data_IF_718518215678
#
_entry.id   IF_718518215678
#
_cell.length_a   1.000
_cell.length_b   1.000
_cell.length_c   1.000
_cell.angle_alpha   90.00
_cell.angle_beta   90.00
_cell.angle_gamma   90.00
#
_symmetry.space_group_name_H-M   'P 1'
#
loop_
_entity.id
_entity.type
_entity.pdbx_description
1 polymer ?
#
# COMPACT_ATOMS: atom_id res chain seq x y z
N UNK A 1 -32.00 25.02 1.73
CA UNK A 1 -30.67 24.59 2.15
C UNK A 1 -29.56 24.36 1.40
N UNK A 2 -28.85 25.20 1.33
CA UNK A 2 -27.49 24.38 0.27
C UNK A 2 -26.83 23.08 1.31
N UNK A 3 -26.66 22.19 0.67
CA UNK A 3 -25.86 21.14 1.16
C UNK A 3 -24.34 21.54 1.57
N UNK A 4 -23.81 22.20 3.02
CA UNK A 4 -22.19 22.37 2.88
C UNK A 4 -21.50 21.39 2.63
N UNK A 5 -21.93 20.04 2.22
CA UNK A 5 -20.53 19.33 2.62
C UNK A 5 -19.87 18.82 1.17
N UNK A 6 -20.58 19.58 -0.32
CA UNK A 6 -19.52 18.97 -2.03
C UNK A 6 -19.70 17.82 -1.87
N UNK A 7 -20.05 16.89 -0.88
CA UNK A 7 -18.90 15.05 -1.08
C UNK A 7 -20.32 14.12 -1.33
N UNK A 8 -21.83 15.20 -1.63
CA UNK A 8 -22.73 14.10 -1.81
C UNK A 8 -22.40 13.26 -2.91
N UNK A 9 -22.51 11.95 -2.98
CA UNK A 9 -22.87 10.99 -4.31
C UNK A 9 -24.68 10.91 -4.49
N UNK A 10 -24.43 11.39 -5.57
CA UNK A 10 -25.59 11.57 -6.36
C UNK A 10 -25.73 10.65 -6.70
N UNK A 11 -27.36 9.59 -7.11
CA UNK A 11 -27.54 8.29 -7.55
C UNK A 11 -26.97 7.78 -8.81
N UNK A 12 -26.85 8.78 -10.05
CA UNK A 12 -25.82 8.16 -11.42
C UNK A 12 -24.62 8.26 -10.92
N UNK A 13 -23.87 8.83 -9.94
CA UNK A 13 -22.72 8.29 -9.75
C UNK A 13 -22.27 7.44 -9.42
N UNK A 14 -23.02 6.39 -8.56
CA UNK A 14 -22.73 5.44 -7.70
C UNK A 14 -22.44 3.88 -8.99
N UNK A 15 -21.85 3.36 -8.70
CA UNK A 15 -20.84 2.71 -9.53
C UNK A 15 -21.21 0.93 -8.93
N UNK A 16 -20.88 0.02 -10.22
CA UNK A 16 -21.31 -1.27 -9.73
C UNK A 16 -20.08 -1.99 -9.10
N UNK A 17 -20.62 -3.19 -8.32
CA UNK A 17 -19.57 -3.59 -7.60
C UNK A 17 -18.29 -4.22 -8.54
N UNK A 18 -18.52 -4.90 -9.64
CA UNK A 18 -17.45 -4.91 -10.70
C UNK A 18 -16.57 -3.76 -11.04
N UNK A 19 -17.01 -2.64 -11.20
CA UNK A 19 -16.47 -1.49 -11.86
C UNK A 19 -15.37 -1.16 -10.64
N UNK A 20 -15.91 -1.12 -8.97
CA UNK A 20 -15.21 -0.72 -7.57
C UNK A 20 -13.82 -2.18 -8.10
N UNK A 21 -14.17 -3.35 -7.95
CA UNK A 21 -13.58 -4.56 -8.54
C UNK A 21 -12.34 -4.48 -9.49
N UNK A 22 -12.88 -4.08 -10.43
CA UNK A 22 -11.74 -3.63 -10.98
C UNK A 22 -10.62 -2.94 -11.16
N UNK A 23 -10.91 -1.55 -9.70
CA UNK A 23 -10.13 -0.69 -9.36
C UNK A 23 -9.12 -1.57 -8.69
N UNK A 24 -9.58 -2.73 -7.80
CA UNK A 24 -8.53 -2.77 -6.58
C UNK A 24 -7.97 -4.00 -7.11
N UNK A 25 -8.67 -4.92 -8.22
CA UNK A 25 -7.76 -5.99 -8.98
C UNK A 25 -6.49 -4.83 -9.73
N UNK A 26 -6.67 -4.06 -10.60
CA UNK A 26 -5.73 -2.89 -11.31
C UNK A 26 -4.63 -2.47 -10.54
N UNK A 27 -4.74 -2.21 -9.11
CA UNK A 27 -3.69 -1.71 -8.19
C UNK A 27 -3.09 -2.78 -7.18
N UNK A 28 -4.10 -4.33 -7.34
CA UNK A 28 -2.95 -5.10 -7.04
C UNK A 28 -1.67 -5.62 -8.13
N UNK A 29 -2.30 -5.57 -9.43
CA UNK A 29 -1.09 -6.29 -10.44
C UNK A 29 -0.35 -5.28 -10.73
N UNK A 30 0.29 -5.18 -9.78
CA UNK A 30 1.87 -4.51 -9.98
C UNK A 30 3.06 -4.99 -9.89
N UNK A 31 4.10 -4.66 -9.86
CA UNK A 31 5.48 -5.04 -9.91
C UNK A 31 5.74 -4.98 -8.38
N UNK A 32 5.38 -4.34 -7.42
CA UNK A 32 5.85 -4.20 -5.79
C UNK A 32 5.21 -5.65 -5.52
N UNK A 33 4.01 -6.13 -5.94
CA UNK A 33 3.21 -7.28 -5.53
C UNK A 33 4.13 -8.73 -6.03
N UNK A 34 4.92 -8.60 -7.29
CA UNK A 34 6.05 -9.96 -7.72
C UNK A 34 6.79 -9.62 -6.19
N UNK A 35 7.65 -8.64 -6.35
CA UNK A 35 8.99 -8.49 -5.44
C UNK A 35 8.01 -9.01 -3.79
N UNK A 36 7.33 -8.34 -3.27
CA UNK A 36 7.11 -9.42 -2.16
C UNK A 36 6.70 -10.52 -2.29
N UNK A 37 6.04 -11.34 -3.09
CA UNK A 37 5.57 -12.59 -3.25
C UNK A 37 7.39 -13.26 -3.37
N UNK A 38 8.07 -12.44 -3.83
CA UNK A 38 9.89 -13.03 -3.90
C UNK A 38 10.46 -12.82 -2.22
N UNK A 39 9.92 -11.98 -1.71
CA UNK A 39 10.79 -11.61 -0.13
C UNK A 39 9.74 -12.45 0.51
N UNK A 40 8.65 -13.27 0.14
CA UNK A 40 7.99 -14.57 0.90
C UNK A 40 9.35 -15.96 0.94
N UNK A 41 9.48 -15.99 -0.53
CA UNK A 41 10.27 -17.17 -0.72
C UNK A 41 11.87 -17.20 -0.44
N UNK A 42 12.08 -15.92 -0.47
CA UNK A 42 13.26 -15.99 0.13
C UNK A 42 13.50 -15.36 1.82
N UNK A 43 12.54 -15.41 2.50
CA UNK A 43 12.02 -15.44 3.77
C UNK A 43 12.10 -17.18 4.61
N UNK A 44 12.24 -17.76 3.68
CA UNK A 44 12.40 -19.25 3.65
C UNK A 44 10.80 -19.96 3.70
N UNK A 45 10.04 -19.24 3.82
CA UNK A 45 8.49 -19.64 3.52
C UNK A 45 8.16 -20.70 3.09
N UNK A 46 7.94 -22.40 3.51
CA UNK A 46 7.33 -23.09 2.36
C UNK A 46 6.51 -22.85 1.64
N UNK A 47 6.06 -23.64 0.40
CA UNK A 47 4.94 -23.14 -0.35
C UNK A 47 3.44 -22.88 -0.02
N UNK A 48 3.06 -23.59 1.26
CA UNK A 48 2.27 -23.70 1.89
C UNK A 48 1.75 -22.67 2.96
N UNK A 49 2.98 -22.04 3.73
CA UNK A 49 3.11 -20.89 4.31
C UNK A 49 3.18 -19.77 3.77
N UNK A 50 3.96 -19.71 2.24
CA UNK A 50 3.25 -18.68 1.22
C UNK A 50 1.24 -18.44 0.83
N UNK A 51 1.47 -19.31 0.31
CA UNK A 51 0.16 -19.74 0.49
C UNK A 51 -0.91 -18.87 1.17
N UNK A 52 -0.64 -19.57 2.69
CA UNK A 52 -2.06 -19.15 3.79
C UNK A 52 -1.11 -17.46 4.09
N UNK A 53 0.26 -16.80 4.15
CA UNK A 53 0.25 -15.94 4.29
C UNK A 53 -0.66 -14.83 3.18
N UNK A 54 -0.60 -15.21 2.13
CA UNK A 54 -0.99 -14.34 1.09
C UNK A 54 -3.05 -14.34 1.44
N UNK A 55 -3.51 -15.67 1.80
CA UNK A 55 -4.93 -15.63 2.20
C UNK A 55 -5.22 -14.71 3.65
N UNK A 56 -4.59 -14.92 4.40
CA UNK A 56 -4.87 -14.45 5.63
C UNK A 56 -4.41 -13.14 5.61
N UNK A 57 -3.48 -12.28 5.11
CA UNK A 57 -2.90 -11.16 5.17
C UNK A 57 -4.25 -10.23 4.04
N UNK A 58 -4.47 -10.86 2.88
CA UNK A 58 -5.45 -10.40 2.10
C UNK A 58 -6.76 -10.09 2.65
N UNK A 59 -7.05 -11.30 3.64
CA UNK A 59 -8.23 -11.33 4.05
C UNK A 59 -8.76 -10.66 5.37
N UNK A 60 -7.15 -10.57 6.11
CA UNK A 60 -7.08 -9.10 6.76
C UNK A 60 -7.17 -7.59 6.40
N UNK A 61 -6.67 -7.52 5.36
CA UNK A 61 -6.87 -6.53 4.62
C UNK A 61 -8.46 -5.88 4.06
N UNK A 62 -8.81 -7.12 3.75
CA UNK A 62 -10.17 -7.23 3.04
C UNK A 62 -11.18 -6.67 4.54
N UNK A 63 -10.98 -7.23 5.82
CA UNK A 63 -11.75 -7.08 6.88
C UNK A 63 -11.90 -5.87 7.22
N UNK A 64 -10.62 -4.88 7.50
CA UNK A 64 -10.69 -4.14 8.16
C UNK A 64 -11.32 -3.24 6.40
N UNK A 65 -10.61 -3.29 5.11
CA UNK A 65 -11.28 -2.16 4.14
C UNK A 65 -12.81 -2.22 3.71
N UNK A 66 -13.27 -3.66 4.36
CA UNK A 66 -15.05 -3.39 4.14
C UNK A 66 -15.69 -2.75 5.35
N UNK A 67 -15.36 -2.69 6.29
CA UNK A 67 -15.99 -2.13 7.42
C UNK A 67 -15.60 -0.07 7.40
N UNK A 68 -14.13 0.11 6.44
CA UNK A 68 -13.95 1.78 6.21
C UNK A 68 -14.74 1.54 4.92
N UNK A 69 -14.83 0.69 3.74
CA UNK A 69 -15.67 0.69 2.69
C UNK A 69 -17.27 1.00 2.70
N UNK A 70 -17.72 0.22 4.19
CA UNK A 70 -19.20 0.15 4.11
C UNK A 70 -19.56 1.45 4.82
N UNK A 71 -18.86 2.16 5.62
CA UNK A 71 -18.77 3.29 6.37
C UNK A 71 -18.69 4.35 5.70
N UNK A 72 -17.97 4.37 4.13
CA UNK A 72 -18.05 5.64 3.09
C UNK A 72 -18.99 5.42 2.49
N UNK A 73 -19.67 4.22 2.18
CA UNK A 73 -20.82 3.78 1.26
C UNK A 73 -22.47 4.35 1.81
N UNK A 74 -22.26 4.28 3.07
CA UNK A 74 -23.30 5.07 4.12
C UNK A 74 -23.26 6.57 4.30
N UNK A 75 -22.06 7.61 4.26
CA UNK A 75 -21.93 8.83 4.65
C UNK A 75 -21.37 9.27 3.13
N UNK A 76 -21.22 8.94 2.11
CA UNK A 76 -21.14 9.69 0.88
C UNK A 76 -19.42 10.23 1.15
N UNK A 77 -18.88 9.83 2.33
CA UNK A 77 -17.39 11.03 2.63
C UNK A 77 -16.08 9.76 2.52
N UNK A 78 -15.41 10.62 1.85
CA UNK A 78 -13.69 10.20 1.61
C UNK A 78 -13.56 10.15 2.99
N UNK A 79 -12.15 9.33 2.93
CA UNK A 79 -11.06 8.66 4.18
C UNK A 79 -11.10 10.07 4.89
N UNK A 80 -10.50 11.45 4.57
CA UNK A 80 -10.01 12.49 5.32
C UNK A 80 -11.03 13.01 5.98
N UNK A 81 -12.36 12.97 5.09
CA UNK A 81 -13.57 13.47 5.87
C UNK A 81 -13.96 12.64 6.76
N UNK A 82 -14.09 11.27 6.69
CA UNK A 82 -14.54 10.37 7.56
C UNK A 82 -13.85 10.20 8.94
N UNK A 83 -12.29 10.29 8.67
CA UNK A 83 -12.02 10.14 9.96
C UNK A 83 -11.61 11.58 10.82
N UNK A 84 -12.12 12.38 10.72
CA UNK A 84 -12.55 13.68 11.56
C UNK A 84 -13.61 13.21 12.42
N UNK A 85 -14.20 12.30 12.08
CA UNK A 85 -15.13 11.48 13.11
C UNK A 85 -14.46 11.03 14.59
N UNK A 86 -13.30 10.76 14.03
CA UNK A 86 -12.64 9.90 14.82
C UNK A 86 -11.35 10.79 15.55
N UNK A 87 -10.76 11.32 14.63
CA UNK A 87 -9.33 11.90 14.83
C UNK A 87 -9.76 14.15 14.78
N UNK A 88 -10.40 14.34 14.76
CA UNK A 88 -11.18 15.56 14.82
C UNK A 88 -10.44 16.27 13.36
N UNK A 89 -10.95 17.50 12.82
CA UNK A 89 -10.77 18.07 11.81
C UNK A 89 -9.00 18.31 11.72
N UNK A 90 -8.15 18.79 12.33
CA UNK A 90 -6.58 18.81 12.78
C UNK A 90 -6.30 17.76 13.00
N UNK A 91 -6.62 16.49 13.70
CA UNK A 91 -5.72 15.12 13.40
C UNK A 91 -6.58 14.79 12.32
N UNK A 92 -7.37 14.20 11.45
CA UNK A 92 -7.72 13.58 10.46
C UNK A 92 -6.82 14.08 9.32
N UNK A 93 -6.62 15.89 9.08
CA UNK A 93 -5.52 16.41 8.49
C UNK A 93 -4.27 15.87 8.79
N UNK A 94 -3.64 16.03 9.75
CA UNK A 94 -2.39 15.82 9.66
C UNK A 94 -1.81 14.43 9.74
N UNK A 95 -2.48 13.57 10.77
CA UNK A 95 -2.21 11.95 10.57
C UNK A 95 -2.52 11.41 9.24
N UNK A 96 -3.60 11.55 8.96
CA UNK A 96 -3.72 11.19 7.42
C UNK A 96 -2.67 11.71 6.45
N UNK A 97 -2.41 13.02 6.27
CA UNK A 97 -1.94 13.39 5.12
C UNK A 97 -0.46 12.94 5.24
N UNK A 98 0.16 12.88 6.46
CA UNK A 98 1.60 12.57 7.10
C UNK A 98 1.69 11.08 6.40
N UNK A 99 1.10 10.20 7.06
CA UNK A 99 0.40 8.35 6.12
C UNK A 99 0.38 8.26 4.95
N UNK A 100 -0.19 9.51 4.12
CA UNK A 100 -0.52 9.15 2.69
C UNK A 100 0.94 9.49 2.05
N UNK A 101 1.50 10.90 2.73
CA UNK A 101 3.00 11.56 1.94
C UNK A 101 3.91 10.39 2.09
N UNK A 102 4.23 9.65 3.54
CA UNK A 102 5.21 8.66 3.63
C UNK A 102 4.88 7.48 2.77
N UNK A 103 3.49 7.18 2.76
CA UNK A 103 3.58 5.90 1.56
C UNK A 103 3.31 6.17 0.43
N UNK A 104 3.10 7.60 0.15
CA UNK A 104 3.03 7.76 -1.50
C UNK A 104 4.40 8.16 -2.13
N UNK A 105 5.62 8.63 -1.31
CA UNK A 105 6.54 9.48 -1.50
C UNK A 105 7.65 8.35 -1.92
N UNK A 106 7.47 7.04 -0.67
CA UNK A 106 7.78 5.59 -0.17
C UNK A 106 8.01 4.66 -1.58
N UNK A 107 6.75 4.86 -1.60
CA UNK A 107 6.11 3.55 -2.90
C UNK A 107 6.18 4.31 -4.08
N UNK A 108 6.59 5.83 -4.76
CA UNK A 108 6.89 6.28 -5.67
C UNK A 108 8.58 6.11 -5.69
N UNK A 109 9.58 6.38 -5.00
CA UNK A 109 10.28 5.75 -4.97
C UNK A 109 11.15 4.59 -5.11
N UNK A 110 10.46 3.79 -4.27
CA UNK A 110 10.41 2.04 -5.19
C UNK A 110 10.45 1.80 -6.47
N UNK A 111 9.27 2.08 -6.94
CA UNK A 111 8.84 1.82 -8.26
C UNK A 111 10.09 2.95 -8.94
N UNK A 112 10.03 3.86 -8.75
CA UNK A 112 11.56 4.63 -9.41
C UNK A 112 12.60 3.82 -9.49
N UNK A 113 12.99 3.20 -8.44
CA UNK A 113 14.35 2.48 -8.13
C UNK A 113 13.97 1.69 -8.68
N UNK A 114 12.91 0.63 -8.45
CA UNK A 114 12.86 -1.16 -9.63
C UNK A 114 13.04 -0.61 -10.77
N UNK A 115 12.03 0.73 -11.40
CA UNK A 115 12.49 0.87 -12.79
C UNK A 115 13.96 1.44 -13.14
N UNK A 116 14.79 1.90 -12.60
CA UNK A 116 16.22 2.27 -12.51
C UNK A 116 16.73 1.02 -12.27
N UNK A 117 16.76 0.32 -11.62
CA UNK A 117 17.17 -1.13 -11.67
C UNK A 117 17.43 -1.90 -13.34
N UNK A 118 16.26 -2.27 -13.32
CA UNK A 118 15.80 -3.14 -14.53
C UNK A 118 16.57 -2.62 -15.72
N UNK A 119 16.25 -1.14 -16.36
CA UNK A 119 16.84 -0.32 -17.27
C UNK A 119 18.22 -0.56 -17.04
N UNK A 120 19.21 -0.41 -15.63
CA UNK A 120 20.85 -0.58 -15.76
C UNK A 120 21.11 -1.81 -15.55
N UNK A 121 20.13 -3.06 -15.38
CA UNK A 121 20.60 -4.14 -15.78
C UNK A 121 20.91 -4.54 -17.16
N UNK A 122 19.60 -3.90 -18.06
CA UNK A 122 19.89 -4.09 -19.64
C UNK A 122 20.86 -3.50 -20.44
N UNK A 123 20.95 -2.42 -19.33
CA UNK A 123 22.18 -1.15 -20.59
C UNK A 123 23.55 -2.09 -20.06
N UNK A 124 23.76 -2.40 -18.69
CA UNK A 124 25.18 -3.29 -18.41
C UNK A 124 24.90 -4.82 -19.27
N UNK A 125 24.60 -5.22 -19.52
CA UNK A 125 24.07 -6.82 -20.50
C UNK A 125 24.23 -6.37 -21.74
N UNK A 126 23.71 -5.24 -22.55
CA UNK A 126 24.10 -4.71 -23.70
C UNK A 126 25.75 -4.22 -23.70
N UNK A 127 26.24 -3.65 -23.32
CA UNK A 127 27.12 -3.24 -22.67
C UNK A 127 28.67 -4.33 -22.14
N UNK A 128 27.95 -5.40 -21.94
CA UNK A 128 28.81 -6.57 -21.76
C UNK A 128 29.73 -6.31 -20.34
N UNK A 129 29.08 -5.66 -19.46
CA UNK A 129 29.45 -4.96 -17.99
C UNK A 129 29.19 -5.79 -16.82
N UNK A 130 28.73 -7.01 -17.29
CA UNK A 130 28.31 -7.84 -16.21
C UNK A 130 27.04 -7.39 -15.44
N UNK A 131 27.00 -7.11 -14.04
CA UNK A 131 26.34 -6.50 -13.54
C UNK A 131 26.15 -4.81 -13.12
N UNK A 132 25.44 -4.07 -12.99
CA UNK A 132 25.38 -2.72 -13.26
C UNK A 132 25.89 -2.22 -12.06
N UNK A 133 27.29 -1.23 -12.08
CA UNK A 133 27.35 -0.32 -11.14
C UNK A 133 26.29 0.28 -10.32
N UNK A 134 26.65 0.85 -9.06
CA UNK A 134 25.47 1.44 -8.05
C UNK A 134 25.65 3.20 -8.70
N UNK A 135 26.14 3.40 -9.56
CA UNK A 135 26.08 4.52 -10.03
C UNK A 135 24.97 4.13 -11.32
N UNK A 136 25.42 3.48 -12.46
CA UNK A 136 24.25 2.92 -13.44
C UNK A 136 22.84 3.25 -12.19
N UNK A 137 22.78 2.53 -11.68
CA UNK A 137 21.34 1.50 -10.90
C UNK A 137 20.74 3.74 -10.67
N UNK A 138 21.75 4.22 -9.52
CA UNK A 138 21.06 5.76 -9.34
C UNK A 138 20.95 6.61 -10.56
N UNK A 139 21.70 6.90 -11.27
CA UNK A 139 21.62 7.20 -12.71
C UNK A 139 20.31 7.35 -13.17
N UNK A 140 19.47 6.15 -13.51
CA UNK A 140 18.44 5.77 -14.20
C UNK A 140 17.37 5.79 -13.20
N UNK A 141 17.57 5.55 -11.81
CA UNK A 141 16.63 5.68 -10.73
C UNK A 141 16.04 7.55 -11.16
N UNK A 142 16.97 7.99 -11.08
CA UNK A 142 16.60 9.48 -11.11
C UNK A 142 16.29 10.09 -13.04
N UNK A 143 16.53 9.18 -14.03
CA UNK A 143 15.76 9.64 -14.94
C UNK A 143 14.83 9.18 -15.37
N UNK A 144 14.16 8.10 -14.25
CA UNK A 144 12.94 6.86 -14.72
C UNK A 144 11.98 8.02 -13.37
N UNK A 145 12.57 8.85 -12.46
CA UNK A 145 12.03 9.41 -11.31
C UNK A 145 11.26 10.34 -11.91
N UNK A 146 12.52 11.09 -12.50
CA UNK A 146 12.04 12.61 -13.49
C UNK A 146 11.07 12.23 -14.37
N UNK A 147 10.90 11.65 -15.45
CA UNK A 147 10.07 10.75 -16.42
C UNK A 147 8.86 11.08 -15.89
N UNK A 148 8.49 10.06 -14.78
CA UNK A 148 7.29 9.77 -14.17
C UNK A 148 6.37 11.04 -13.56
N UNK A 149 7.70 11.78 -12.84
CA UNK A 149 7.03 12.99 -12.00
C UNK A 149 6.73 13.81 -13.22
N UNK A 150 7.44 14.19 -13.98
CA UNK A 150 6.69 14.86 -15.24
C UNK A 150 5.64 14.69 -15.74
N UNK A 151 5.12 13.09 -16.12
CA UNK A 151 3.66 12.99 -16.42
C UNK A 151 2.47 13.03 -15.41
N UNK A 152 3.05 13.12 -14.04
CA UNK A 152 2.20 13.10 -13.01
C UNK A 152 1.71 14.84 -12.98
N UNK A 153 2.82 15.80 -12.81
CA UNK A 153 2.64 16.99 -13.10
C UNK A 153 1.90 17.65 -14.21
N UNK A 154 2.11 16.72 -15.36
CA UNK A 154 1.25 17.45 -16.83
C UNK A 154 -0.18 16.45 -16.80
N UNK A 155 -0.46 15.84 -15.92
CA UNK A 155 -1.96 15.88 -15.85
C UNK A 155 -2.45 14.14 -16.27
N UNK A 156 -3.42 13.86 -15.59
CA UNK A 156 -4.08 12.36 -15.70
C UNK A 156 -4.67 11.84 -17.05
N UNK A 157 -4.96 12.54 -18.06
CA UNK A 157 -5.57 12.03 -19.60
C UNK A 157 -5.05 11.10 -19.92
N UNK A 158 -3.70 10.93 -20.22
CA UNK A 158 -2.94 9.83 -20.51
C UNK A 158 -3.35 8.32 -20.00
N UNK A 159 -3.10 8.78 -18.30
CA UNK A 159 -3.15 7.14 -17.52
C UNK A 159 -3.99 6.45 -17.91
N UNK A 160 -5.16 6.68 -18.15
CA UNK A 160 -6.14 5.42 -18.72
C UNK A 160 -6.07 4.74 -19.80
N UNK A 161 -5.62 5.16 -20.58
CA UNK A 161 -4.75 4.79 -22.29
C UNK A 161 -4.19 3.54 -21.52
N UNK A 162 -2.90 4.19 -20.73
CA UNK A 162 -1.45 3.56 -20.39
C UNK A 162 -1.89 2.01 -19.59
N UNK A 163 -3.19 2.18 -18.71
CA UNK A 163 -3.53 1.38 -17.86
C UNK A 163 -3.68 -0.12 -18.92
N UNK A 164 -4.96 0.70 -19.32
CA UNK A 164 -5.08 -0.91 -20.49
C UNK A 164 -4.23 -1.41 -21.37
N UNK A 165 -3.11 -0.69 -21.20
CA UNK A 165 -1.81 -1.80 -22.20
C UNK A 165 -1.26 -2.21 -21.16
N UNK A 166 -0.98 -1.79 -20.06
CA UNK A 166 0.44 -2.19 -19.11
C UNK A 166 -0.24 -3.03 -18.14
N UNK A 167 -1.52 -3.18 -17.77
CA UNK A 167 -1.73 -4.41 -16.83
C UNK A 167 -2.09 -5.88 -17.82
N UNK A 168 -2.64 -5.67 -18.69
CA UNK A 168 -2.41 -6.87 -19.15
C UNK A 168 -0.93 -6.89 -20.21
N UNK A 169 -0.65 -6.32 -20.25
CA UNK A 169 1.16 -7.14 -20.54
C UNK A 169 2.03 -7.16 -19.65
N UNK A 170 1.39 -6.77 -18.43
CA UNK A 170 2.53 -7.55 -17.17
C UNK A 170 2.03 -8.63 -16.91
N UNK A 171 0.68 -9.14 -16.87
CA UNK A 171 -0.01 -10.06 -16.77
C UNK A 171 0.19 -11.21 -17.51
N UNK A 172 0.59 -10.80 -19.17
CA UNK A 172 1.13 -11.78 -19.73
C UNK A 172 2.39 -11.75 -19.95
N UNK A 173 3.34 -11.15 -19.46
CA UNK A 173 5.23 -10.91 -19.25
C UNK A 173 4.95 -12.23 -17.97
N UNK A 174 4.64 -11.97 -16.69
CA UNK A 174 4.35 -12.49 -15.45
C UNK A 174 3.87 -14.07 -16.15
N UNK A 175 2.70 -14.62 -16.62
CA UNK A 175 2.52 -15.93 -17.18
C UNK A 175 4.27 -16.62 -17.74
N UNK A 176 4.41 -15.35 -19.10
CA UNK A 176 5.05 -15.89 -19.95
C UNK A 176 6.57 -16.34 -18.73
N UNK A 177 6.96 -15.65 -18.11
CA UNK A 177 7.85 -15.46 -17.20
C UNK A 177 8.46 -16.68 -16.15
N UNK A 178 6.51 -17.10 -15.78
CA UNK A 178 6.39 -18.31 -15.02
C UNK A 178 6.75 -19.13 -15.85
N UNK A 179 6.23 -19.90 -16.97
CA UNK A 179 6.13 -20.39 -17.63
C UNK A 179 7.89 -20.90 -18.15
N UNK A 180 8.56 -19.69 -18.78
CA UNK A 180 9.59 -19.76 -19.44
C UNK A 180 10.38 -20.43 -18.29
N UNK A 181 10.59 -19.68 -16.92
CA UNK A 181 11.47 -20.17 -15.56
C UNK A 181 11.44 -21.62 -15.32
N UNK A 182 9.94 -21.94 -15.34
CA UNK A 182 9.88 -23.66 -15.38
C UNK A 182 10.18 -24.69 -16.29
N UNK A 183 9.80 -24.43 -17.94
CA UNK A 183 10.33 -25.19 -18.64
C UNK A 183 12.18 -24.91 -18.71
N UNK A 184 12.61 -23.74 -18.72
CA UNK A 184 14.30 -23.98 -19.07
C UNK A 184 15.12 -23.89 -17.74
N UNK A 185 14.42 -23.93 -16.73
CA UNK A 185 15.14 -24.43 -15.68
C UNK A 185 14.74 -25.19 -14.77
N UNK A 186 14.07 -26.61 -15.28
CA UNK A 186 13.61 -27.60 -14.68
C UNK A 186 12.67 -27.04 -13.48
N UNK A 187 12.05 -25.74 -13.38
CA UNK A 187 11.47 -25.06 -12.67
C UNK A 187 10.32 -26.45 -12.07
N UNK A 188 9.86 -27.31 -12.48
CA UNK A 188 8.81 -28.32 -12.01
C UNK A 188 9.76 -29.04 -10.89
N UNK A 189 10.99 -29.32 -10.64
CA UNK A 189 11.51 -30.25 -10.34
C UNK A 189 12.26 -29.02 -8.90
N UNK A 190 12.72 -27.61 -9.60
CA UNK A 190 13.13 -27.05 -8.36
C UNK A 190 11.99 -26.49 -7.11
N UNK A 191 10.64 -26.44 -8.44
CA UNK A 191 9.56 -26.01 -7.07
C UNK A 191 8.74 -27.26 -6.19
N UNK A 192 9.19 -28.68 -6.38
CA UNK A 192 8.97 -29.68 -6.34
C UNK A 192 9.88 -30.33 -4.77
N UNK A 193 11.32 -29.81 -4.84
CA UNK A 193 12.23 -29.58 -3.88
C UNK A 193 12.39 -28.33 -3.38
N UNK A 194 11.41 -27.82 -3.28
CA UNK A 194 11.66 -26.38 -2.81
C UNK A 194 11.00 -26.28 -1.08
N UNK A 195 11.86 -26.65 -0.24
CA UNK A 195 12.06 -27.05 1.26
C UNK A 195 13.17 -26.36 1.72
N UNK A 196 12.85 -24.90 2.13
CA UNK A 196 13.90 -24.08 3.10
C UNK A 196 13.85 -24.73 4.44
N UNK A 197 15.50 -24.53 4.53
CA UNK A 197 15.79 -25.21 5.90
C UNK A 197 15.57 -24.46 7.37
N UNK A 198 15.11 -23.28 7.03
CA UNK A 198 14.81 -21.99 8.16
C UNK A 198 13.50 -21.24 7.58
N UNK A 199 12.75 -20.86 8.21
CA UNK A 199 11.57 -20.18 7.89
C UNK A 199 11.81 -19.08 8.97
N UNK A 200 11.32 -17.58 8.31
CA UNK A 200 11.10 -16.47 9.24
C UNK A 200 9.57 -16.73 9.73
N UNK A 201 8.89 -18.08 9.23
CA UNK A 201 7.40 -17.88 9.64
C UNK A 201 6.08 -17.31 9.42
N UNK A 202 5.07 -17.77 9.54
CA UNK A 202 3.93 -17.89 8.78
C UNK A 202 3.74 -15.98 9.47
N UNK A 203 3.79 -15.38 10.88
CA UNK A 203 3.34 -14.61 11.15
C UNK A 203 4.14 -13.39 10.35
N UNK A 204 5.59 -13.71 9.94
CA UNK A 204 6.31 -12.36 8.99
C UNK A 204 5.44 -12.66 7.72
N UNK A 205 5.07 -13.73 7.09
CA UNK A 205 4.78 -13.92 6.01
C UNK A 205 2.90 -12.96 5.97
N UNK A 206 2.46 -12.98 6.50
CA UNK A 206 1.37 -12.27 6.60
C UNK A 206 1.56 -10.84 6.79
N UNK A 207 2.34 -10.48 8.16
CA UNK A 207 3.00 -8.87 7.71
C UNK A 207 3.14 -8.56 6.44
N UNK A 208 4.02 -8.83 5.96
CA UNK A 208 4.54 -8.61 4.40
C UNK A 208 3.16 -8.11 3.67
N UNK A 209 2.32 -9.59 3.22
CA UNK A 209 1.51 -9.37 2.87
C UNK A 209 0.20 -8.13 2.84
N UNK A 210 0.13 -7.91 4.85
CA UNK A 210 -0.32 -7.27 4.96
C UNK A 210 0.08 -5.33 4.60
N UNK A 211 1.20 -5.12 4.57
CA UNK A 211 2.03 -4.24 4.28
C UNK A 211 1.80 -4.19 2.65
N UNK A 212 1.92 -4.85 1.78
CA UNK A 212 1.60 -4.85 0.11
C UNK A 212 0.52 -3.97 0.21
N UNK A 213 -0.52 -4.19 0.61
CA UNK A 213 -1.81 -2.95 0.35
C UNK A 213 -2.59 -2.60 1.79
N UNK A 214 -1.56 -2.51 2.87
CA UNK A 214 -2.25 -1.84 4.13
C UNK A 214 -3.25 -0.28 4.02
N UNK A 215 -2.39 0.30 3.52
CA UNK A 215 -2.88 1.62 2.04
C UNK A 215 -4.38 1.52 1.96
N UNK A 216 -4.10 0.35 0.83
CA UNK A 216 -5.61 -0.08 0.12
C UNK A 216 -6.90 0.05 0.72
N UNK A 217 -6.41 -0.87 2.16
CA UNK A 217 -7.55 -0.74 2.31
C UNK A 217 -8.25 0.43 3.97
N UNK A 218 -7.20 1.15 3.65
CA UNK A 218 -7.59 2.62 4.52
C UNK A 218 -7.99 3.51 3.39
N UNK A 219 -7.59 3.51 1.94
CA UNK A 219 -7.87 4.93 1.03
C UNK A 219 -9.63 3.76 0.53
N UNK A 220 -9.89 3.10 0.96
CA UNK A 220 -11.17 2.55 0.55
C UNK A 220 -12.41 2.90 0.31
N UNK A 221 -12.02 3.64 1.44
CA UNK A 221 -13.52 4.86 1.33
C UNK A 221 -13.09 5.65 0.15
N UNK A 222 -12.59 5.71 -0.33
CA UNK A 222 -12.38 6.96 -1.85
C UNK A 222 -13.07 6.58 -2.58
N UNK A 223 -13.29 5.26 -2.98
CA UNK A 223 -13.61 4.30 -3.93
C UNK A 223 -15.09 3.60 -3.35
N UNK A 224 -15.45 3.15 -2.73
CA UNK A 224 -16.53 2.62 -1.70
C UNK A 224 -17.40 3.38 -1.76
N UNK A 225 -17.14 4.55 -1.46
CA UNK A 225 -18.49 5.79 -1.13
C UNK A 225 -19.30 5.90 -2.57
N UNK A 226 -18.96 5.53 -3.42
CA UNK A 226 -19.33 5.46 -4.93
C UNK A 226 -20.00 3.77 -4.94
N UNK A 227 -20.06 3.01 -4.25
CA UNK A 227 -20.82 1.74 -4.33
C UNK A 227 -21.98 1.81 -3.71
N UNK A 228 -23.67 0.95 -4.53
CA UNK A 228 -24.60 1.01 -4.23
C UNK A 228 -25.24 0.48 -3.43
N UNK A 229 -24.07 0.00 -2.76
CA UNK A 229 -24.69 -1.31 -1.17
C UNK A 229 -23.38 -1.64 -0.48
N UNK A 230 -23.60 -1.88 0.87
CA UNK A 230 -23.12 -2.51 1.86
C UNK A 230 -22.53 -3.55 1.07
N UNK A 231 -23.05 -4.77 0.47
CA UNK A 231 -23.15 -5.97 -0.19
C UNK A 231 -22.01 -5.88 -1.18
N UNK A 232 -22.31 -4.62 -2.04
CA UNK A 232 -21.67 -4.55 -3.33
C UNK A 232 -19.50 -4.14 -2.55
N UNK A 233 -19.56 -3.20 -1.35
CA UNK A 233 -18.41 -3.17 -0.86
C UNK A 233 -17.83 -4.29 -0.14
N UNK A 234 -18.28 -5.15 0.35
CA UNK A 234 -18.13 -6.53 0.43
C UNK A 234 -17.37 -7.23 -0.74
N UNK A 235 -18.15 -7.19 -2.06
CA UNK A 235 -17.98 -8.24 -3.26
C UNK A 235 -17.16 -7.74 -3.84
N UNK A 236 -16.80 -6.59 -3.60
CA UNK A 236 -15.60 -5.81 -4.77
C UNK A 236 -14.77 -5.84 -3.82
N UNK A 237 -14.63 -5.59 -2.66
CA UNK A 237 -13.09 -6.08 -1.58
C UNK A 237 -12.82 -7.33 -2.42
N UNK A 238 -13.51 -8.27 -1.71
CA UNK A 238 -12.92 -9.36 -2.09
C UNK A 238 -12.63 -9.94 -3.05
N UNK A 239 -13.36 -9.93 -4.34
CA UNK A 239 -13.17 -10.11 -5.48
C UNK A 239 -11.85 -9.39 -6.53
N UNK A 240 -11.60 -8.68 -5.57
CA UNK A 240 -11.04 -7.14 -6.68
C UNK A 240 -9.25 -7.20 -5.95
N UNK A 241 -9.14 -8.02 -4.68
CA UNK A 241 -8.06 -7.71 -4.11
C UNK A 241 -7.52 -9.04 -4.01
N UNK A 242 -8.36 -10.07 -3.46
CA UNK A 242 -7.54 -11.48 -3.25
C UNK A 242 -7.77 -12.33 -4.35
N UNK A 243 -8.09 -12.50 -5.47
CA UNK A 243 -7.29 -13.18 -6.60
C UNK A 243 -6.53 -12.92 -7.16
N UNK A 244 -6.76 -11.46 -7.73
CA UNK A 244 -5.41 -10.67 -8.07
C UNK A 244 -3.83 -10.85 -7.58
N UNK A 245 -4.04 -10.35 -5.81
CA UNK A 245 -3.16 -10.34 -5.27
C UNK A 245 -2.61 -11.49 -4.93
N UNK A 246 -3.28 -12.35 -4.77
CA UNK A 246 -2.94 -14.36 -4.86
C UNK A 246 -2.28 -14.30 -6.05
N UNK A 247 -2.72 -14.46 -7.31
CA UNK A 247 -1.80 -14.14 -8.53
C UNK A 247 -0.80 -13.90 -8.24
N UNK A 248 -0.53 -12.53 -8.43
CA UNK A 248 0.29 -11.53 -8.66
C UNK A 248 1.46 -12.19 -7.15
N UNK A 249 1.26 -12.02 -6.34
CA UNK A 249 2.47 -12.90 -4.92
C UNK A 249 2.63 -14.04 -5.21
N UNK A 250 2.03 -15.35 -5.43
CA UNK A 250 2.13 -16.34 -5.76
C UNK A 250 3.33 -16.71 -7.17
N UNK A 251 2.85 -16.02 -8.00
CA UNK A 251 3.69 -15.96 -9.49
C UNK A 251 5.59 -15.09 -9.04
N UNK A 252 5.71 -13.96 -8.10
CA UNK A 252 6.47 -13.65 -7.84
C UNK A 252 7.83 -14.35 -6.86
N UNK A 253 6.63 -15.09 -6.24
CA UNK A 253 7.08 -16.63 -5.24
C UNK A 253 7.94 -17.45 -5.85
N UNK A 254 7.12 -18.10 -6.83
CA UNK A 254 7.33 -19.10 -7.43
C UNK A 254 8.40 -18.88 -8.64
N UNK A 255 8.50 -17.99 -9.45
CA UNK A 255 9.71 -17.10 -10.03
C UNK A 255 11.12 -17.06 -8.90
N UNK A 256 10.77 -16.40 -8.11
CA UNK A 256 11.98 -16.37 -7.31
C UNK A 256 12.63 -17.96 -6.57
N UNK A 257 11.45 -18.93 -6.56
CA UNK A 257 12.35 -19.84 -5.99
C UNK A 257 13.12 -20.89 -7.57
N UNK A 258 12.49 -20.63 -8.20
CA UNK A 258 13.02 -21.14 -9.65
C UNK A 258 14.21 -20.52 -10.15
N UNK A 259 14.51 -19.36 -10.06
CA UNK A 259 15.37 -18.37 -10.32
C UNK A 259 16.98 -18.02 -9.52
N UNK A 260 16.89 -18.42 -7.79
CA UNK A 260 16.70 -17.86 -6.72
C UNK A 260 17.03 -16.21 -6.30
N UNK A 261 16.39 -15.41 -6.91
CA UNK A 261 16.07 -14.02 -7.13
C UNK A 261 14.79 -13.41 -6.97
N UNK A 262 14.43 -12.36 -6.40
CA UNK A 262 13.22 -11.78 -5.83
C UNK A 262 13.38 -10.20 -6.75
N UNK A 263 14.44 -9.97 -7.17
CA UNK A 263 14.82 -8.68 -8.44
C UNK A 263 14.21 -9.44 -9.31
N UNK A 264 12.80 -8.71 -9.82
CA UNK A 264 12.08 -9.17 -11.61
C UNK A 264 13.11 -8.69 -12.73
N UNK A 265 13.71 -7.70 -11.87
CA UNK A 265 14.39 -7.42 -13.62
C UNK A 265 15.68 -8.30 -14.17
N UNK A 266 16.20 -9.07 -12.57
CA UNK A 266 17.05 -10.20 -13.04
C UNK A 266 16.47 -11.10 -13.61
N UNK A 267 15.23 -11.56 -12.90
CA UNK A 267 14.18 -13.02 -13.01
C UNK A 267 14.24 -12.94 -14.69
N UNK A 268 14.01 -11.20 -15.23
CA UNK A 268 13.25 -11.25 -16.83
C UNK A 268 14.57 -11.47 -17.64
N UNK A 269 15.64 -11.22 -17.29
CA UNK A 269 16.92 -11.12 -17.87
C UNK A 269 17.44 -12.60 -17.96
N UNK A 270 16.97 -13.22 -16.92
CA UNK A 270 17.77 -14.72 -16.50
C UNK A 270 16.98 -15.71 -17.62
N UNK A 271 15.80 -15.16 -17.87
CA UNK A 271 14.36 -16.09 -18.68
C UNK A 271 14.79 -15.50 -20.17
N UNK A 272 15.55 -15.00 -20.30
CA UNK A 272 15.79 -14.54 -22.14
C UNK A 272 14.54 -13.15 -22.83
N UNK A 273 13.82 -12.39 -21.93
CA UNK A 273 13.53 -11.74 -21.84
C UNK A 273 13.21 -10.62 -21.46
N UNK A 274 14.75 -9.67 -21.47
CA UNK A 274 14.82 -8.24 -20.99
C UNK A 274 14.21 -7.55 -21.53
N UNK A 275 13.89 -7.57 -23.18
CA UNK A 275 12.76 -6.58 -23.71
C UNK A 275 11.80 -5.99 -23.56
N UNK A 276 10.46 -7.43 -23.19
CA UNK A 276 9.42 -7.51 -23.26
C UNK A 276 9.47 -6.78 -21.94
N UNK A 277 10.13 -8.04 -21.12
CA UNK A 277 10.15 -7.60 -19.73
C UNK A 277 10.19 -6.43 -19.20
N UNK A 278 11.51 -5.63 -19.29
CA UNK A 278 11.39 -4.12 -19.32
C UNK A 278 10.08 -2.80 -19.68
N UNK A 279 9.69 -3.73 -20.96
CA UNK A 279 8.63 -2.57 -21.73
C UNK A 279 7.20 -3.11 -20.36
N UNK A 280 6.77 -4.18 -20.09
CA UNK A 280 5.92 -4.36 -19.21
C UNK A 280 6.43 -3.71 -17.80
N UNK A 281 7.19 -4.24 -17.37
CA UNK A 281 7.79 -3.04 -15.80
C UNK A 281 8.04 -1.57 -15.91
N UNK A 282 8.29 -1.10 -17.06
CA UNK A 282 8.67 0.07 -16.94
C UNK A 282 7.06 1.16 -17.55
N UNK A 283 6.14 0.03 -18.33
CA UNK A 283 4.70 0.38 -17.98
C UNK A 283 3.96 0.30 -16.79
N UNK A 284 4.32 -0.46 -16.43
CA UNK A 284 3.39 -1.04 -15.13
C UNK A 284 3.67 -0.02 -13.53
N UNK A 285 5.29 0.00 -13.32
CA UNK A 285 5.50 1.33 -12.38
C UNK A 285 5.12 2.46 -13.43
N UNK A 286 5.42 2.63 -13.95
CA UNK A 286 5.04 4.03 -14.16
C UNK A 286 3.48 4.15 -14.05
N UNK A 287 2.70 4.00 -14.48
CA UNK A 287 1.07 4.10 -14.31
C UNK A 287 0.58 3.93 -12.53
N UNK A 288 1.17 3.31 -12.04
CA UNK A 288 1.53 3.42 -10.54
C UNK A 288 1.84 4.69 -9.99
N UNK A 289 3.36 4.59 -10.37
CA UNK A 289 4.04 5.81 -10.25
C UNK A 289 3.26 7.16 -10.33
N UNK A 290 2.54 7.75 -11.36
CA UNK A 290 1.62 8.61 -12.02
C UNK A 290 0.76 8.85 -10.52
N UNK A 291 0.48 7.66 -10.37
CA UNK A 291 -0.51 7.75 -9.15
C UNK A 291 -0.08 8.30 -8.01
N UNK A 292 1.51 7.67 -7.42
CA UNK A 292 1.84 7.68 -6.56
C UNK A 292 2.21 9.40 -6.16
N UNK A 293 2.59 9.56 -7.26
CA UNK A 293 3.15 11.41 -7.40
C UNK A 293 2.03 12.32 -7.06
N UNK A 294 0.71 12.10 -7.72
CA UNK A 294 -0.45 12.67 -7.51
C UNK A 294 -1.07 12.41 -5.78
N UNK A 295 -0.90 11.55 -5.62
CA UNK A 295 -1.92 11.71 -4.09
C UNK A 295 -0.51 11.72 -3.02
N UNK A 296 0.28 11.82 -3.12
CA UNK A 296 1.51 12.32 -2.31
C UNK A 296 1.41 13.69 -2.49
N UNK A 297 1.03 14.48 -3.87
CA UNK A 297 1.43 15.75 -3.52
C UNK A 297 -0.21 16.09 -2.92
N UNK A 298 -0.82 16.13 -3.16
CA UNK A 298 -2.18 16.04 -2.69
C UNK A 298 -2.29 16.08 -0.74
N UNK A 299 -1.83 15.08 -0.83
CA UNK A 299 -1.36 14.32 0.83
C UNK A 299 -0.59 15.93 1.26
N UNK A 300 0.65 16.22 0.49
CA UNK A 300 1.39 17.82 1.06
C UNK A 300 0.52 19.00 1.18
N UNK A 301 -0.10 19.42 0.22
CA UNK A 301 -0.81 20.13 -0.35
C UNK A 301 -1.73 20.17 0.78
N UNK A 302 -2.49 19.23 1.28
CA UNK A 302 -3.69 19.36 2.86
C UNK A 302 -2.59 19.05 4.06
N UNK A 303 -1.25 18.73 3.90
CA UNK A 303 -0.39 19.00 5.39
C UNK A 303 -0.09 20.13 5.31
N UNK A 304 0.23 20.64 4.32
CA UNK A 304 1.04 22.49 4.45
C UNK A 304 -0.72 23.50 4.17
N UNK A 305 -1.52 22.85 4.20
CA UNK A 305 -2.79 24.30 3.98
C UNK A 305 -2.69 24.85 2.74
N UNK A 306 -2.28 24.26 1.42
CA UNK A 306 -1.83 24.78 0.09
C UNK A 306 -3.72 24.80 -0.69
N UNK A 307 -3.41 25.80 -1.06
CA UNK A 307 -4.70 25.33 -2.45
C UNK A 307 -4.70 24.78 -3.27
N UNK A 308 -5.79 24.62 -4.01
CA UNK A 308 -5.04 23.86 -5.51
C UNK A 308 -4.35 24.29 -6.55
N UNK A 309 -3.93 25.32 -6.47
CA UNK A 309 -3.46 26.60 -7.19
C UNK A 309 -1.68 25.86 -7.42
N UNK A 310 -1.67 25.43 -6.01
CA UNK A 310 0.03 25.16 -5.38
C UNK A 310 0.23 23.49 -5.63
N UNK A 311 -0.74 22.86 -6.20
CA UNK A 311 -0.85 20.90 -6.36
C UNK A 311 0.40 20.72 -7.29
N UNK A 312 0.31 21.64 -8.45
CA UNK A 312 1.75 21.07 -9.52
C UNK A 312 3.06 20.84 -8.97
N UNK A 313 3.34 22.22 -7.48
CA UNK A 313 4.63 22.17 -6.76
C UNK A 313 4.33 21.12 -5.57
N UNK A 314 3.70 20.86 -5.35
CA UNK A 314 3.27 19.59 -4.12
C UNK A 314 3.74 18.63 -4.42
N UNK A 315 2.67 17.86 -5.51
CA UNK A 315 3.52 17.16 -6.64
C UNK A 315 5.01 17.05 -7.54
N UNK A 316 5.43 18.40 -7.43
CA UNK A 316 6.86 18.00 -7.78
C UNK A 316 7.64 18.02 -6.56
N UNK A 317 7.37 18.17 -5.38
CA UNK A 317 8.37 18.28 -4.55
C UNK A 317 8.03 16.36 -3.96
N UNK A 318 6.97 16.03 -3.94
CA UNK A 318 6.84 14.59 -3.32
C UNK A 318 7.46 13.55 -4.41
N UNK A 319 7.19 13.54 -5.59
CA UNK A 319 7.95 13.13 -6.98
C UNK A 319 9.53 13.11 -6.51
N UNK A 320 10.35 14.52 -6.61
CA UNK A 320 11.57 14.96 -6.24
C UNK A 320 12.20 13.99 -4.96
N UNK A 321 11.81 14.39 -3.83
CA UNK A 321 11.58 12.78 -2.54
C UNK A 321 11.75 11.87 -2.86
N UNK A 322 10.86 11.37 -3.52
CA UNK A 322 10.39 9.55 -3.84
C UNK A 322 12.25 9.61 -4.85
N UNK A 323 12.32 10.35 -5.79
CA UNK A 323 13.48 10.72 -6.60
C UNK A 323 14.26 9.89 -5.88
N UNK A 324 14.83 11.23 -4.80
CA UNK A 324 16.05 11.33 -4.31
C UNK A 324 16.08 10.00 -3.70
N UNK A 325 15.06 9.37 -2.71
CA UNK A 325 15.21 8.45 -1.85
C UNK A 325 15.45 6.76 -2.87
N UNK A 326 15.03 7.10 -3.98
CA UNK A 326 14.98 6.24 -5.59
C UNK A 326 16.69 5.82 -5.43
N UNK A 327 17.40 7.14 -5.60
CA UNK A 327 18.90 6.83 -6.03
C UNK A 327 19.34 6.87 -4.82
N UNK A 328 19.35 7.04 -3.67
CA UNK A 328 20.25 6.79 -2.76
C UNK A 328 19.61 5.49 -1.72
N UNK A 329 19.25 4.65 -2.84
CA UNK A 329 18.81 3.03 -2.40
C UNK A 329 17.65 2.37 -1.70
N UNK A 330 16.27 3.20 -1.55
CA UNK A 330 15.52 2.60 -0.94
C UNK A 330 14.85 1.58 -1.29
N UNK A 331 15.27 1.36 -2.50
CA UNK A 331 14.89 -0.31 -2.69
C UNK A 331 15.86 -1.59 -1.83
N UNK A 332 16.47 -0.86 -1.40
CA UNK A 332 17.55 -1.73 -0.15
C UNK A 332 16.85 -1.66 0.97
N UNK A 333 16.23 -0.92 1.28
CA UNK A 333 15.41 -0.88 2.52
C UNK A 333 14.01 -1.21 2.33
N UNK A 334 13.70 -1.64 1.35
CA UNK A 334 12.10 -2.63 0.60
C UNK A 334 11.28 -2.92 1.91
N UNK A 335 11.92 -4.14 2.61
CA UNK A 335 11.26 -5.05 3.82
C UNK A 335 11.23 -4.18 5.05
N UNK A 336 11.71 -2.69 5.42
CA UNK A 336 11.87 -1.64 6.35
C UNK A 336 10.71 -0.96 5.92
N UNK A 337 10.26 -0.35 4.63
CA UNK A 337 9.81 0.38 4.22
C UNK A 337 8.56 -0.43 4.41
N UNK A 338 8.13 -1.94 3.93
CA UNK A 338 7.19 -2.19 4.44
C UNK A 338 6.66 -2.44 5.77
N UNK A 339 7.89 -2.90 6.54
CA UNK A 339 7.77 -2.51 7.62
C UNK A 339 6.70 -1.34 8.67
N UNK A 340 7.16 -0.42 8.15
CA UNK A 340 6.40 0.79 8.43
C UNK A 340 5.10 0.79 7.76
N UNK A 341 4.74 0.29 6.57
CA UNK A 341 3.19 0.72 6.17
C UNK A 341 2.58 -0.72 6.97
N UNK A 342 3.11 -1.68 7.42
CA UNK A 342 2.05 -2.55 8.19
C UNK A 342 1.68 -2.14 9.40
N UNK A 343 2.79 -1.22 9.93
CA UNK A 343 2.60 -0.95 11.45
C UNK A 343 2.00 0.55 11.75
N UNK A 344 1.84 1.34 10.92
CA UNK A 344 1.23 2.48 10.84
C UNK A 344 -0.14 2.92 10.24
N UNK A 345 -0.44 2.25 9.09
CA UNK A 345 -1.47 2.12 8.27
C UNK A 345 -2.53 1.71 9.22
N UNK A 346 -2.70 0.26 9.21
CA UNK A 346 -3.77 -0.38 10.31
C UNK A 346 -4.36 0.07 10.93
N UNK A 347 -3.27 0.64 12.24
CA UNK A 347 -4.36 1.07 13.32
C UNK A 347 -5.31 2.25 13.10
N UNK A 348 -5.05 3.17 12.06
CA UNK A 348 -6.08 3.88 11.53
C UNK A 348 -6.98 3.62 11.29
N UNK A 349 -7.40 2.42 10.76
CA UNK A 349 -8.46 1.62 10.80
C UNK A 349 -9.25 1.43 11.92
N UNK A 350 -8.18 0.77 12.93
CA UNK A 350 -9.22 0.17 14.14
C UNK A 350 -9.98 2.01 14.75
N UNK A 351 -9.00 3.16 14.38
CA UNK A 351 -10.18 4.35 15.47
C UNK A 351 -10.99 4.76 14.43
N UNK A 352 -11.34 4.59 13.11
CA UNK A 352 -12.20 4.83 12.41
C UNK A 352 -13.25 3.96 12.57
N UNK A 353 -12.97 2.24 12.25
CA UNK A 353 -14.00 1.20 12.96
C UNK A 353 -14.45 1.38 14.36
N UNK A 354 -13.61 1.87 15.62
CA UNK A 354 -14.45 2.11 16.16
C UNK A 354 -15.08 3.36 16.59
N UNK A 355 -14.89 4.50 16.03
CA UNK A 355 -15.34 5.74 15.88
C UNK A 355 -17.00 5.37 15.37
N UNK A 356 -17.09 5.03 14.45
CA UNK A 356 -18.51 4.31 13.69
C UNK A 356 -19.25 3.51 13.88
N UNK A 357 -18.46 2.54 13.64
CA UNK A 357 -19.48 1.00 13.95
C UNK A 357 -19.42 0.81 15.66
N UNK A 358 -18.73 1.01 16.30
CA UNK A 358 -18.85 0.79 18.06
C UNK A 358 -19.77 2.16 18.62
N UNK A 359 -18.84 3.30 18.90
CA UNK A 359 -19.52 3.93 19.23
C UNK A 359 -20.42 4.99 18.77
N UNK A 360 -20.69 4.89 17.44
CA UNK A 360 -21.58 5.69 16.25
C UNK A 360 -22.49 4.03 15.59
N UNK A 361 -22.72 3.35 16.60
CA UNK A 361 -23.34 2.32 16.49
C UNK A 361 -24.04 1.56 14.92
N UNK A 362 -22.85 1.91 14.11
CA UNK A 362 -23.11 1.55 12.33
C UNK A 362 -23.86 2.68 11.65
N UNK A 363 -24.29 4.00 12.40
CA UNK A 363 -26.06 4.55 11.67
C UNK A 363 -24.81 6.09 11.14
N UNK A 364 -25.10 6.18 9.99
CA UNK A 364 -25.10 7.61 9.17
C UNK A 364 -25.56 8.47 10.02
N UNK A 365 -26.33 8.67 10.84
CA UNK A 365 -27.05 9.62 11.88
C UNK A 365 -25.91 10.20 13.12
N UNK A 366 -25.51 9.12 13.65
CA UNK A 366 -24.80 9.30 15.00
C UNK A 366 -23.08 9.34 14.35
N UNK A 367 -23.07 9.54 13.21
CA UNK A 367 -21.65 10.51 12.70
C UNK A 367 -21.42 11.95 12.76
N UNK A 368 -20.60 11.91 13.54
CA UNK A 368 -20.33 13.45 14.06
C UNK A 368 -19.16 13.81 13.78
N UNK A 369 -18.90 15.06 12.94
CA UNK A 369 -17.60 15.59 12.48
C UNK A 369 -16.94 16.44 13.48
N UNK A 370 -15.66 16.10 13.93
CA UNK A 370 -15.08 16.79 15.12
C UNK A 370 -14.02 17.92 14.87
N UNK A 371 -14.00 18.81 15.42
CA UNK A 371 -12.98 20.07 15.26
C UNK A 371 -11.56 19.58 16.00
N UNK A 372 -10.92 20.57 15.78
CA UNK A 372 -9.89 20.16 16.60
C UNK A 372 -9.08 19.11 16.40
N UNK A 373 -8.15 18.60 17.10
CA UNK A 373 -7.61 17.63 17.46
C UNK A 373 -8.56 16.74 18.75
N UNK A 374 -9.41 15.66 17.98
CA UNK A 374 -9.74 14.50 18.82
C UNK A 374 -8.99 13.56 19.81
N UNK A 375 -8.91 13.64 21.04
CA UNK A 375 -7.80 13.05 21.83
C UNK A 375 -7.78 11.90 22.02
N UNK A 376 -9.38 10.86 22.03
CA UNK A 376 -9.18 9.78 22.30
C UNK A 376 -8.86 9.20 21.26
N UNK A 377 -9.08 9.98 19.80
CA UNK A 377 -8.78 9.41 18.68
C UNK A 377 -7.07 9.16 18.63
N UNK A 378 -6.60 10.24 18.50
CA UNK A 378 -5.24 10.80 18.25
C UNK A 378 -4.03 9.82 19.12
N UNK A 379 -4.78 9.79 20.42
CA UNK A 379 -4.13 9.03 21.67
C UNK A 379 -4.62 7.34 21.09
N UNK A 380 -5.33 6.83 20.76
CA UNK A 380 -5.53 5.76 20.21
C UNK A 380 -4.68 5.27 19.49
N UNK A 381 -4.69 6.22 18.26
CA UNK A 381 -3.78 5.92 16.72
C UNK A 381 -2.30 5.51 17.04
N UNK A 382 -1.79 6.91 17.75
CA UNK A 382 -0.29 6.58 18.25
C UNK A 382 -0.14 5.05 19.20
N UNK A 383 -1.14 4.98 20.02
CA UNK A 383 -0.41 3.89 20.82
C UNK A 383 -0.73 2.55 20.40
N UNK A 384 -1.43 2.36 19.17
CA UNK A 384 -1.91 1.30 18.40
C UNK A 384 -0.52 1.21 17.39
N UNK A 385 -0.28 2.32 16.86
CA UNK A 385 1.07 2.43 15.82
C UNK A 385 2.42 1.85 16.45
N UNK A 386 2.34 2.29 17.56
CA UNK A 386 3.72 2.19 18.55
C UNK A 386 3.72 0.38 19.19
N UNK A 387 2.32 0.10 19.35
CA UNK A 387 2.15 -1.13 19.82
C UNK A 387 2.44 -2.24 18.25
N UNK A 388 1.91 -1.88 17.20
CA UNK A 388 2.25 -2.75 15.71
C UNK A 388 3.53 -2.28 15.70
N UNK A 389 4.57 -1.02 15.53
CA UNK A 389 6.02 -0.90 15.53
C UNK A 389 6.61 -2.29 16.34
N UNK A 390 6.47 -1.84 17.86
CA UNK A 390 7.14 -3.13 18.72
C UNK A 390 7.03 -4.74 18.26
N UNK A 391 5.30 -4.96 18.13
CA UNK A 391 4.93 -5.98 18.09
C UNK A 391 5.57 -6.83 17.02
N UNK A 392 5.63 -6.10 15.70
CA UNK A 392 5.81 -6.36 14.21
C UNK A 392 6.84 -6.13 14.03
N UNK A 393 8.39 -6.02 15.13
CA UNK A 393 9.66 -5.48 14.48
C UNK A 393 10.01 -4.70 13.55
N UNK A 394 9.34 -3.90 13.86
CA UNK A 394 9.68 -2.53 12.68
C UNK A 394 11.03 -1.78 13.42
N UNK A 395 11.07 -1.82 14.42
CA UNK A 395 12.40 -1.34 15.00
C UNK A 395 13.52 -2.24 15.06
N UNK A 396 13.41 -3.45 14.85
CA UNK A 396 14.69 -4.24 13.91
C UNK A 396 15.45 -3.80 13.01
N UNK A 397 14.95 -2.37 12.38
CA UNK A 397 15.51 -2.06 11.02
C UNK A 397 16.36 -0.53 11.67
N UNK A 398 16.73 -0.28 12.66
CA UNK A 398 17.03 0.38 13.98
C UNK A 398 18.05 -0.29 14.55
N UNK A 399 19.04 -1.08 14.64
CA UNK A 399 20.16 -1.91 15.69
C UNK A 399 20.47 -1.11 16.86
N UNK A 400 20.86 -0.07 16.67
CA UNK A 400 21.17 0.97 17.51
C UNK A 400 20.09 1.26 18.90
N UNK A 401 18.86 1.32 18.53
CA UNK A 401 18.08 1.41 19.20
C UNK A 401 17.51 0.51 19.90
N UNK A 402 16.96 -1.03 19.42
CA UNK A 402 17.04 -1.97 19.81
C UNK A 402 17.82 -2.33 21.08
N UNK A 403 18.92 -2.29 20.45
CA UNK A 403 20.72 -2.35 21.87
C UNK A 403 20.39 -1.63 22.70
N UNK A 404 19.80 -0.25 22.67
CA UNK A 404 19.80 0.58 23.64
C UNK A 404 18.54 0.57 24.61
N UNK A 405 17.45 -0.05 24.10
CA UNK A 405 15.93 -0.34 24.02
C UNK A 405 15.76 -1.72 23.84
N UNK A 406 16.02 -2.83 24.28
CA UNK A 406 16.06 -4.34 23.66
C UNK A 406 13.89 -4.43 23.49
N UNK A 407 13.39 -4.11 24.52
CA UNK A 407 11.51 -3.85 24.75
C UNK A 407 11.28 -3.44 23.32
N UNK A 408 11.68 -2.30 22.26
CA UNK A 408 10.95 -1.90 21.17
C UNK A 408 10.84 -2.79 20.17
N UNK A 409 11.50 -4.08 20.20
CA UNK A 409 11.39 -5.22 19.42
C UNK A 409 10.97 -6.29 20.11
N UNK A 410 10.12 -6.42 20.13
CA UNK A 410 9.39 -8.03 21.37
C UNK A 410 8.62 -8.16 20.22
N UNK A 411 8.30 -9.04 19.19
CA UNK A 411 7.63 -9.66 18.46
C UNK A 411 6.92 -10.68 19.33
N UNK A 412 5.39 -10.08 18.96
CA UNK A 412 4.17 -11.07 19.43
C UNK A 412 3.12 -10.79 18.26
N UNK A 413 2.40 -12.24 18.16
CA UNK A 413 1.55 -11.89 17.01
C UNK A 413 1.53 -11.55 15.57
N UNK A 414 0.71 -10.90 15.50
CA UNK A 414 0.30 -10.08 13.84
C UNK A 414 0.51 -8.50 14.29
N UNK A 415 1.78 -8.14 14.41
CA UNK A 415 1.82 -6.43 14.96
C UNK A 415 0.56 -5.46 13.97
N UNK A 416 0.01 -5.80 12.98
CA UNK A 416 -0.87 -4.44 11.91
C UNK A 416 -2.20 -5.20 12.87
N UNK A 417 -2.20 -6.42 13.23
CA UNK A 417 -3.94 -6.76 13.85
C UNK A 417 -3.41 -6.20 15.16
N UNK A 418 -2.32 -6.85 15.79
CA UNK A 418 -1.97 -5.72 17.43
C UNK A 418 -2.38 -4.79 17.60
N UNK A 419 -1.83 -3.69 16.38
CA UNK A 419 -1.92 -2.07 16.36
C UNK A 419 -3.32 -1.69 16.03
N UNK A 420 -4.44 -2.65 15.02
CA UNK A 420 -5.94 -2.17 14.80
C UNK A 420 -6.59 -2.55 16.13
N UNK A 421 -5.98 -4.07 16.60
CA UNK A 421 -7.17 -4.24 18.10
C UNK A 421 -7.07 -3.26 19.31
N UNK A 422 -5.77 -3.14 19.30
CA UNK A 422 -5.50 -2.08 20.57
C UNK A 422 -6.12 -0.40 19.77
N UNK A 423 -5.72 0.09 19.42
CA UNK A 423 -6.44 1.36 18.63
C UNK A 423 -8.01 1.42 18.56
N UNK A 424 -8.20 0.17 18.37
CA UNK A 424 -9.77 0.13 18.71
C UNK A 424 -10.57 -0.13 19.42
N UNK A 425 -10.30 -0.97 20.76
CA UNK A 425 -10.01 -0.70 21.79
C UNK A 425 -9.96 0.73 22.53
N UNK A 426 -8.85 0.63 22.75
CA UNK A 426 -8.18 1.90 23.32
C UNK A 426 -9.40 2.99 23.25
N UNK A 427 -9.79 3.15 21.78
CA UNK A 427 -10.50 4.46 21.44
C UNK A 427 -12.32 4.29 22.62
N UNK A 428 -12.49 2.60 22.09
CA UNK A 428 -13.52 2.89 22.74
C UNK A 428 -13.16 2.82 24.14
N UNK A 429 -12.78 2.51 25.01
CA UNK A 429 -12.22 3.02 26.61
C UNK A 429 -12.32 4.72 26.53
N UNK A 430 -11.13 5.17 25.67
CA UNK A 430 -11.16 6.28 26.25
C UNK A 430 -12.30 7.35 25.70
N UNK A 431 -13.19 7.66 24.32
CA UNK A 431 -14.14 8.13 24.32
C UNK A 431 -15.08 8.30 25.17
N UNK A 432 -15.64 7.43 26.27
CA UNK A 432 -16.56 8.00 26.71
C UNK A 432 -16.19 8.22 28.06
N UNK A 433 -14.45 8.24 28.51
CA UNK A 433 -13.82 9.02 29.80
C UNK A 433 -14.15 10.19 29.43
N UNK A 434 -13.12 10.71 28.25
CA UNK A 434 -12.86 11.96 27.48
C UNK A 434 -13.84 13.17 27.31
N UNK A 435 -15.37 12.28 27.10
CA UNK A 435 -16.30 13.06 25.94
C UNK A 435 -16.99 13.62 27.07
N UNK A 436 -16.53 13.80 28.05
CA UNK A 436 -17.27 15.05 29.60
C UNK A 436 -17.67 15.83 29.65
N UNK A 437 -16.69 16.86 28.30
CA UNK A 437 -16.60 18.23 28.23
C UNK A 437 -17.69 18.55 26.84
N UNK A 438 -18.32 19.68 27.04
CA UNK A 438 -19.65 20.34 25.68
C UNK A 438 -18.60 20.85 24.84
N UNK A 439 -18.30 20.29 24.08
CA UNK A 439 -18.03 20.85 22.27
C UNK A 439 -18.49 20.11 21.42
N UNK A 440 -19.71 20.03 21.44
CA UNK A 440 -20.63 19.53 20.19
C UNK A 440 -21.11 20.85 19.01
N UNK A 441 -20.49 21.35 18.16
CA UNK A 441 -20.76 22.08 17.17
C UNK A 441 -21.71 20.80 16.41
N UNK A 442 -22.75 21.11 16.64
CA UNK A 442 -23.81 20.49 15.89
C UNK A 442 -23.91 20.62 14.55
N UNK A 443 -23.50 20.10 13.40
CA UNK A 443 -23.18 20.51 12.14
C UNK A 443 -25.02 20.68 11.82
N UNK A 444 -25.87 21.64 12.11
CA UNK A 444 -26.99 21.96 11.11
C UNK A 444 -26.83 21.26 9.41
#
# INVERSE_FOLDING_TARGET
MQNETGFEIRPEQRQSWLSIAAVWAGGMICVPCLMIGGVLSQGGLSLAEIVISILIGYGLICLYMIFVGMQACDTGLPVAVMAEGALGKRGARYIISVLLAIACVGWFGIQSATCGQAFASMAATMLNLGTPSTAMVAISSIVWGVIMLLTACAGFKGLKWLNYVAVPLLVIVCLYGLIAGIVAHDGGEAIAAYAPAQSAGLVYGISMVVASFALGGVISADYCRFAKSRADVVKSSIVGVIPAGLFMLLTGALMSIVTGQYDISAILVSLGVPFLGLIALVLATWTTNVTNAYSGGLALSNLLGFDESKFKITTGIAGAIGTVLAAFGLLNAFQGFLSLMYALIPPLAGVIIAAYWIVGRGKKDNFTRRGGFYAPGVISFVVGALVACITGGTFASFPALVTAAPWLNTPFFVGPVNGIVVSLLLYVVLEPLMHRAPNVQKAV
#
